data_IF_051300248760
#
_entry.id   IF_051300248760
#
_cell.length_a   1.000
_cell.length_b   1.000
_cell.length_c   1.000
_cell.angle_alpha   90.00
_cell.angle_beta   90.00
_cell.angle_gamma   90.00
#
_symmetry.space_group_name_H-M   'P 1'
#
loop_
_entity.id
_entity.type
_entity.pdbx_description
1 polymer ?
#
# COMPACT_ATOMS: atom_id res chain seq x y z
N UNK A 1 -16.50 -18.97 66.40
CA UNK A 1 -15.04 -19.73 66.15
C UNK A 1 -15.12 -19.47 64.59
N UNK A 2 -14.29 -18.77 63.56
CA UNK A 2 -13.81 -19.23 62.06
C UNK A 2 -15.09 -18.85 61.04
N UNK A 3 -14.87 -18.04 60.87
CA UNK A 3 -15.25 -17.85 58.91
C UNK A 3 -14.76 -18.38 58.26
N UNK A 4 -14.71 -18.65 56.78
CA UNK A 4 -14.08 -18.24 55.68
C UNK A 4 -14.19 -19.43 55.05
N UNK A 5 -14.14 -19.22 53.32
CA UNK A 5 -13.99 -18.40 52.21
C UNK A 5 -14.59 -18.57 50.82
N UNK A 6 -15.62 -18.42 50.54
CA UNK A 6 -15.66 -18.20 49.10
C UNK A 6 -16.10 -17.03 48.02
N UNK A 7 -15.83 -16.01 48.68
CA UNK A 7 -16.13 -14.77 48.13
C UNK A 7 -14.68 -13.80 47.39
N UNK A 8 -13.59 -13.95 48.18
CA UNK A 8 -12.04 -13.66 47.72
C UNK A 8 -11.32 -13.88 46.47
N UNK A 9 -11.62 -14.96 45.63
CA UNK A 9 -11.03 -14.99 44.65
C UNK A 9 -11.52 -14.56 43.24
N UNK A 10 -12.93 -13.55 43.23
CA UNK A 10 -13.06 -12.67 42.22
C UNK A 10 -13.02 -11.08 41.91
N UNK A 11 -11.72 -11.03 43.03
CA UNK A 11 -11.82 -9.60 43.25
C UNK A 11 -10.47 -9.06 43.34
N UNK A 12 -9.37 -9.90 42.28
CA UNK A 12 -8.15 -9.86 41.46
C UNK A 12 -7.60 -9.28 40.33
N UNK A 13 -8.87 -8.78 40.05
CA UNK A 13 -8.59 -8.25 38.64
C UNK A 13 -9.18 -7.10 38.36
N UNK A 14 -9.70 -6.16 38.65
CA UNK A 14 -10.77 -4.95 38.66
C UNK A 14 -10.11 -3.68 39.06
N UNK A 15 -9.00 -3.17 37.89
CA UNK A 15 -8.86 -2.02 38.03
C UNK A 15 -9.22 -0.78 37.47
N UNK A 16 -10.39 -0.65 37.61
CA UNK A 16 -11.22 0.25 36.98
C UNK A 16 -12.12 0.08 37.54
N UNK A 17 -13.01 1.27 38.16
CA UNK A 17 -14.03 1.57 39.23
C UNK A 17 -15.30 1.24 38.22
N UNK A 18 -15.29 -0.27 37.92
CA UNK A 18 -16.99 -0.68 37.63
C UNK A 18 -17.52 -0.73 38.69
N UNK A 19 -18.54 -0.07 38.85
CA UNK A 19 -19.52 -0.27 39.91
C UNK A 19 -20.47 -1.42 39.87
N UNK A 20 -20.20 -2.22 40.61
CA UNK A 20 -20.63 -3.37 40.53
C UNK A 20 -22.66 -3.26 40.25
N UNK A 21 -23.44 -3.44 39.12
CA UNK A 21 -24.24 -3.57 39.13
C UNK A 21 -24.97 -4.84 39.21
N UNK A 22 -25.62 -4.71 40.44
CA UNK A 22 -26.36 -6.11 40.57
C UNK A 22 -27.75 -6.31 39.80
N UNK A 23 -27.84 -7.19 38.75
CA UNK A 23 -28.31 -7.34 37.15
C UNK A 23 -30.04 -7.63 37.43
N UNK A 24 -30.27 -8.08 38.95
CA UNK A 24 -31.74 -8.21 39.02
C UNK A 24 -32.45 -6.61 39.87
N UNK A 25 -31.62 -5.97 40.11
CA UNK A 25 -31.51 -5.02 40.97
C UNK A 25 -32.38 -4.04 39.79
N UNK A 26 -31.40 -3.83 38.59
CA UNK A 26 -31.76 -3.10 37.07
C UNK A 26 -32.10 -3.46 36.18
N UNK A 27 -33.15 -4.48 36.23
CA UNK A 27 -33.85 -5.43 35.46
C UNK A 27 -35.30 -4.87 36.09
N UNK A 28 -35.83 -4.47 37.17
CA UNK A 28 -37.07 -4.37 38.05
C UNK A 28 -37.39 -3.22 37.44
N UNK A 29 -39.20 -3.36 37.34
CA UNK A 29 -39.33 -2.10 36.47
C UNK A 29 -39.55 -0.38 37.23
N UNK A 30 -39.13 -0.71 38.49
CA UNK A 30 -39.06 0.77 38.80
C UNK A 30 -37.78 1.42 38.32
N UNK A 31 -36.86 0.55 38.83
CA UNK A 31 -35.13 0.86 37.98
C UNK A 31 -35.42 1.57 36.73
N UNK A 32 -36.10 0.69 35.70
CA UNK A 32 -35.84 1.30 34.22
C UNK A 32 -37.08 2.59 34.14
N UNK A 33 -38.23 2.72 35.32
CA UNK A 33 -38.74 3.90 35.10
C UNK A 33 -38.46 5.13 35.34
N UNK A 34 -37.24 4.71 36.65
CA UNK A 34 -36.26 5.42 37.33
C UNK A 34 -35.50 6.38 36.35
N UNK A 35 -34.59 5.65 35.69
CA UNK A 35 -33.84 5.39 34.42
C UNK A 35 -34.44 5.55 33.34
N UNK A 36 -35.29 5.82 32.62
CA UNK A 36 -36.10 6.43 31.97
C UNK A 36 -36.59 7.78 31.98
N UNK A 37 -37.08 8.03 33.46
CA UNK A 37 -37.30 9.68 33.93
C UNK A 37 -35.85 10.46 34.13
N UNK A 38 -34.81 9.59 34.32
CA UNK A 38 -33.92 10.95 34.50
C UNK A 38 -33.01 10.76 33.01
N UNK A 39 -33.44 9.84 32.04
CA UNK A 39 -32.98 10.00 30.94
C UNK A 39 -33.46 11.18 30.25
N UNK A 40 -35.02 11.01 30.33
CA UNK A 40 -35.68 11.95 29.92
C UNK A 40 -34.95 13.86 30.08
N UNK A 41 -35.16 13.63 31.64
CA UNK A 41 -34.36 15.19 32.61
C UNK A 41 -33.26 15.19 31.73
N UNK A 42 -32.42 14.51 31.48
CA UNK A 42 -30.90 14.74 31.66
C UNK A 42 -30.51 14.69 29.53
N UNK A 43 -31.84 14.51 29.04
CA UNK A 43 -31.70 14.16 27.43
C UNK A 43 -30.56 13.26 26.80
N UNK A 44 -30.64 12.35 27.63
CA UNK A 44 -29.76 11.68 27.18
C UNK A 44 -30.40 10.79 25.85
N UNK A 45 -29.42 11.03 24.95
CA UNK A 45 -30.18 9.96 23.85
C UNK A 45 -30.37 8.78 23.69
N UNK A 46 -31.57 7.99 23.35
CA UNK A 46 -31.90 6.76 22.87
C UNK A 46 -30.74 6.17 22.27
N UNK A 47 -30.69 4.66 22.44
CA UNK A 47 -29.45 3.71 21.71
C UNK A 47 -29.79 3.85 20.41
N UNK A 48 -31.10 4.05 19.49
CA UNK A 48 -31.17 3.66 18.44
C UNK A 48 -30.83 5.39 17.75
N UNK A 49 -31.01 6.47 18.61
CA UNK A 49 -30.09 7.54 17.93
C UNK A 49 -28.51 7.98 18.05
N UNK A 50 -28.07 7.34 19.33
CA UNK A 50 -26.99 7.01 19.30
C UNK A 50 -26.32 6.18 18.35
N UNK A 51 -26.87 5.10 17.77
CA UNK A 51 -26.24 4.71 16.90
C UNK A 51 -26.28 4.80 15.40
N UNK A 52 -27.36 5.63 14.95
CA UNK A 52 -27.40 6.20 14.09
C UNK A 52 -26.44 7.65 14.03
N UNK A 53 -25.87 8.39 15.03
CA UNK A 53 -25.06 9.25 15.45
C UNK A 53 -23.60 8.25 15.11
N UNK A 54 -23.32 7.53 16.00
CA UNK A 54 -22.02 6.15 15.43
C UNK A 54 -22.19 5.91 14.45
N UNK A 55 -23.04 5.71 13.28
CA UNK A 55 -22.95 5.52 12.17
C UNK A 55 -22.66 6.56 10.91
N UNK A 56 -22.68 7.38 11.06
CA UNK A 56 -22.59 8.88 10.45
C UNK A 56 -21.07 9.35 10.82
N UNK A 57 -20.84 8.86 12.14
CA UNK A 57 -19.26 9.97 12.82
C UNK A 57 -18.61 8.50 11.56
N UNK A 58 -18.37 7.48 12.13
CA UNK A 58 -17.93 6.12 11.04
C UNK A 58 -17.83 6.72 9.48
N UNK A 59 -18.89 6.67 8.83
CA UNK A 59 -18.71 7.59 7.47
C UNK A 59 -18.23 8.64 7.27
N UNK A 60 -18.08 10.01 7.89
CA UNK A 60 -17.67 10.87 7.92
C UNK A 60 -15.84 11.07 8.07
N UNK A 61 -15.65 9.46 8.98
CA UNK A 61 -13.95 9.91 9.45
C UNK A 61 -13.56 8.98 8.10
N UNK A 62 -14.53 7.92 7.62
CA UNK A 62 -14.25 7.24 6.37
C UNK A 62 -13.86 8.26 5.19
N UNK A 63 -14.56 8.64 5.37
CA UNK A 63 -14.85 10.08 4.46
C UNK A 63 -13.62 10.97 4.41
N UNK A 64 -13.15 11.40 5.56
CA UNK A 64 -12.04 12.68 6.12
C UNK A 64 -10.77 11.56 5.37
N UNK A 65 -10.91 10.60 5.53
CA UNK A 65 -9.71 9.35 5.57
C UNK A 65 -9.58 9.43 3.61
N UNK A 66 -10.31 9.16 3.18
CA UNK A 66 -10.45 9.21 1.79
C UNK A 66 -9.80 10.50 1.29
N UNK A 67 -10.58 11.83 1.72
CA UNK A 67 -9.93 12.62 1.29
C UNK A 67 -8.24 13.13 1.95
N UNK A 68 -7.62 12.31 3.03
CA UNK A 68 -6.61 12.61 3.08
C UNK A 68 -5.85 11.87 1.72
N UNK A 69 -5.98 10.68 2.09
CA UNK A 69 -5.08 9.58 1.01
C UNK A 69 -5.24 10.08 -0.80
N UNK A 70 -6.44 10.66 -0.86
CA UNK A 70 -6.39 11.41 -2.50
C UNK A 70 -5.71 12.47 -2.16
N UNK A 71 -5.64 13.51 -1.49
CA UNK A 71 -4.56 14.48 -1.36
C UNK A 71 -3.28 14.33 -1.49
N UNK A 72 -2.67 13.18 -0.52
CA UNK A 72 -1.44 12.95 -0.67
C UNK A 72 -1.06 12.15 -2.01
N UNK A 73 -2.11 11.80 -2.53
CA UNK A 73 -1.62 11.25 -4.15
C UNK A 73 -1.52 12.26 -4.52
N UNK A 74 -2.29 13.11 -4.82
CA UNK A 74 -2.38 14.40 -5.74
C UNK A 74 -0.95 15.15 -5.96
N UNK A 75 -0.88 15.19 -4.24
CA UNK A 75 0.91 15.98 -3.97
C UNK A 75 1.95 15.43 -4.35
N UNK A 76 2.34 13.69 -4.57
CA UNK A 76 3.18 13.03 -4.57
C UNK A 76 3.04 12.55 -6.66
N UNK A 77 1.87 12.82 -6.81
CA UNK A 77 1.92 12.79 -8.60
C UNK A 77 2.35 14.13 -9.16
N UNK A 78 2.30 15.42 -8.30
CA UNK A 78 2.09 16.50 -8.95
C UNK A 78 3.74 16.49 -8.62
N UNK A 79 4.50 15.86 -7.40
CA UNK A 79 6.16 15.63 -7.45
C UNK A 79 6.64 15.50 -8.30
N UNK A 80 5.98 14.09 -8.96
CA UNK A 80 6.42 13.51 -10.26
C UNK A 80 6.62 14.14 -11.51
N UNK A 81 4.75 14.26 -11.61
CA UNK A 81 4.96 15.38 -12.96
C UNK A 81 5.91 16.25 -13.22
N UNK A 82 6.37 17.29 -12.24
CA UNK A 82 7.66 17.96 -12.15
C UNK A 82 9.19 17.51 -12.42
N UNK A 83 9.25 16.35 -11.75
CA UNK A 83 10.72 15.78 -11.63
C UNK A 83 10.89 14.43 -13.19
N UNK A 84 9.96 14.83 -14.09
CA UNK A 84 9.88 13.57 -15.04
C UNK A 84 9.96 12.64 -14.39
N UNK A 85 10.57 12.29 -13.48
CA UNK A 85 10.81 10.34 -13.36
C UNK A 85 11.69 10.13 -11.82
N UNK A 86 11.46 9.37 -11.41
CA UNK A 86 12.41 9.29 -9.79
C UNK A 86 12.34 7.68 -9.87
N UNK A 87 13.83 7.76 -9.45
CA UNK A 87 14.52 6.62 -9.37
C UNK A 87 14.38 6.15 -7.63
N UNK A 88 14.09 4.53 -7.44
CA UNK A 88 14.07 4.10 -6.22
C UNK A 88 14.48 2.64 -5.91
N UNK A 89 14.81 2.34 -5.00
CA UNK A 89 14.86 0.90 -4.40
C UNK A 89 13.66 0.59 -4.19
N UNK A 90 12.88 -0.87 -4.31
CA UNK A 90 11.74 -1.60 -3.98
C UNK A 90 12.02 -2.50 -3.33
N UNK A 91 11.12 -2.99 -2.25
CA UNK A 91 11.09 -3.90 -1.65
C UNK A 91 9.72 -4.64 -2.19
N UNK A 92 10.18 -5.98 -2.80
CA UNK A 92 9.02 -7.32 -3.22
C UNK A 92 8.52 -7.61 -2.26
N UNK A 93 7.00 -7.24 -2.20
CA UNK A 93 6.47 -8.09 -0.72
C UNK A 93 5.54 -9.20 -1.01
N UNK A 94 5.20 -8.90 -2.34
CA UNK A 94 4.63 -10.28 -3.09
C UNK A 94 5.20 -10.69 -4.21
N UNK A 95 5.31 -12.44 -4.64
CA UNK A 95 6.12 -12.39 -6.10
C UNK A 95 4.88 -13.91 -6.40
N UNK A 96 4.69 -14.05 -7.64
CA UNK A 96 3.96 -14.88 -8.41
C UNK A 96 4.57 -14.95 -9.55
N UNK A 97 3.64 -15.49 -10.55
CA UNK A 97 3.80 -15.92 -11.93
C UNK A 97 3.39 -14.68 -12.87
N UNK A 98 2.70 -13.93 -12.53
CA UNK A 98 1.91 -12.71 -13.26
C UNK A 98 2.49 -11.71 -13.12
N UNK A 99 2.62 -11.03 -11.79
CA UNK A 99 2.85 -10.04 -11.39
C UNK A 99 3.49 -10.17 -10.01
N UNK A 100 4.26 -9.31 -9.77
CA UNK A 100 5.18 -8.56 -7.87
C UNK A 100 4.49 -7.42 -7.22
N UNK A 101 4.05 -7.43 -6.31
CA UNK A 101 3.84 -6.02 -5.65
C UNK A 101 4.87 -5.63 -4.74
N UNK A 102 5.52 -4.46 -4.67
CA UNK A 102 6.69 -3.69 -4.37
C UNK A 102 6.30 -2.68 -3.69
N UNK A 103 7.30 -2.31 -2.73
CA UNK A 103 7.11 -1.29 -1.67
C UNK A 103 8.08 -0.83 -1.84
N UNK A 104 7.68 0.67 -2.47
CA UNK A 104 8.57 2.14 -2.43
C UNK A 104 8.88 2.52 -1.55
N UNK A 105 10.05 2.55 -0.46
CA UNK A 105 10.65 2.87 1.02
C UNK A 105 10.10 4.83 0.72
N UNK A 106 10.70 5.16 -0.42
CA UNK A 106 10.95 6.79 -0.70
C UNK A 106 9.51 7.64 -0.83
N UNK A 107 8.70 6.81 -1.24
CA UNK A 107 7.02 7.34 -1.42
C UNK A 107 6.47 6.79 0.06
N UNK A 108 6.42 5.77 0.38
CA UNK A 108 6.00 5.08 0.90
C UNK A 108 4.53 4.24 0.56
N UNK A 109 4.72 4.09 -0.56
CA UNK A 109 3.79 3.40 -1.68
C UNK A 109 3.85 2.04 -1.85
N UNK A 110 2.93 1.18 -2.03
CA UNK A 110 2.98 -0.22 -2.40
C UNK A 110 1.88 -0.11 -3.70
N UNK A 111 2.93 -0.85 -4.61
CA UNK A 111 2.76 -0.88 -6.42
C UNK A 111 2.52 -1.94 -7.00
N UNK A 112 2.08 -3.10 -7.68
CA UNK A 112 2.23 -4.03 -8.67
C UNK A 112 2.86 -3.87 -9.86
N UNK A 113 3.74 -4.79 -10.56
CA UNK A 113 4.02 -4.24 -11.66
C UNK A 113 3.50 -6.27 -11.95
N UNK A 114 3.28 -5.93 -13.07
CA UNK A 114 2.53 -6.36 -14.12
C UNK A 114 3.65 -7.41 -15.26
N UNK A 115 3.89 -8.25 -15.41
CA UNK A 115 5.27 -8.90 -16.46
C UNK A 115 4.74 -10.12 -17.37
N UNK A 116 3.25 -10.51 -16.90
CA UNK A 116 2.37 -11.35 -17.88
C UNK A 116 2.04 -10.68 -18.75
N UNK A 117 1.90 -11.32 -20.18
CA UNK A 117 1.79 -11.08 -21.75
C UNK A 117 2.55 -9.36 -22.04
N UNK A 118 3.44 -9.72 -21.45
CA UNK A 118 4.52 -8.40 -22.10
C UNK A 118 5.51 -8.77 -23.31
N UNK A 119 5.42 -7.87 -24.37
CA UNK A 119 6.45 -7.66 -25.82
C UNK A 119 7.81 -7.88 -25.49
N UNK A 120 8.66 -8.49 -26.10
CA UNK A 120 9.72 -8.62 -25.51
C UNK A 120 10.96 -8.96 -24.04
N UNK A 121 9.96 -9.33 -23.41
CA UNK A 121 9.91 -9.78 -21.88
C UNK A 121 10.01 -11.16 -21.94
N UNK A 122 10.77 -12.08 -21.37
CA UNK A 122 10.84 -13.74 -21.41
C UNK A 122 11.07 -13.38 -19.85
N UNK A 123 9.35 -14.57 -19.29
CA UNK A 123 9.36 -14.52 -17.83
C UNK A 123 9.44 -15.62 -17.96
N UNK A 124 10.30 -16.40 -16.37
CA UNK A 124 10.58 -17.44 -16.27
C UNK A 124 10.44 -17.82 -14.43
N UNK A 125 9.05 -18.56 -14.33
CA UNK A 125 8.88 -18.72 -12.58
C UNK A 125 8.65 -20.11 -12.63
N UNK A 126 9.98 -20.44 -11.06
CA UNK A 126 10.66 -21.44 -10.88
C UNK A 126 9.40 -21.55 -9.62
N UNK A 127 8.42 -22.38 -9.75
CA UNK A 127 8.07 -22.61 -8.69
C UNK A 127 8.59 -23.52 -7.54
N UNK A 128 9.39 -24.55 -7.35
CA UNK A 128 9.81 -24.71 -6.54
C UNK A 128 10.77 -23.99 -5.83
N UNK A 129 11.15 -22.96 -6.08
CA UNK A 129 12.08 -21.47 -5.39
C UNK A 129 11.09 -20.16 -4.88
N UNK A 130 10.02 -20.56 -5.55
CA UNK A 130 9.46 -19.31 -5.88
C UNK A 130 9.88 -17.91 -6.18
N UNK A 131 10.99 -17.92 -7.53
CA UNK A 131 11.72 -17.44 -8.30
C UNK A 131 11.30 -17.13 -9.46
N UNK A 132 11.23 -15.73 -9.63
CA UNK A 132 10.91 -15.06 -11.04
C UNK A 132 12.16 -14.94 -11.88
N UNK A 133 12.16 -15.03 -12.99
CA UNK A 133 13.81 -14.56 -13.56
C UNK A 133 13.36 -13.69 -15.03
N UNK A 134 13.32 -12.93 -15.25
CA UNK A 134 12.88 -12.15 -16.25
C UNK A 134 13.99 -11.43 -16.94
N UNK A 135 14.04 -11.50 -18.40
CA UNK A 135 15.51 -11.64 -19.16
C UNK A 135 14.68 -10.71 -20.79
N UNK A 136 15.53 -9.91 -21.54
CA UNK A 136 15.13 -9.18 -22.25
C UNK A 136 15.02 -10.04 -23.41
N UNK A 137 14.12 -9.94 -24.25
CA UNK A 137 13.83 -10.78 -25.68
C UNK A 137 13.64 -10.05 -26.47
N UNK A 138 15.05 -10.21 -27.65
CA UNK A 138 14.57 -9.67 -28.53
C UNK A 138 13.93 -10.54 -30.25
N UNK A 139 13.40 -11.64 -29.66
CA UNK A 139 12.75 -12.57 -30.77
C UNK A 139 11.05 -12.37 -30.14
N UNK A 140 11.05 -11.66 -31.50
CA UNK A 140 8.91 -11.98 -31.96
C UNK A 140 9.18 -12.98 -31.00
N UNK A 141 7.91 -13.07 -30.00
CA UNK A 141 7.70 -14.38 -29.58
C UNK A 141 6.58 -15.12 -30.65
N UNK A 142 6.96 -15.86 -31.86
CA UNK A 142 6.22 -16.58 -32.76
C UNK A 142 5.29 -17.87 -31.39
N UNK A 143 3.85 -17.29 -30.87
CA UNK A 143 3.04 -17.96 -30.52
C UNK A 143 3.48 -19.61 -30.29
N UNK A 144 3.14 -19.53 -28.52
CA UNK A 144 2.84 -20.86 -28.07
C UNK A 144 1.11 -20.08 -26.97
N UNK A 145 -0.02 -20.03 -27.57
CA UNK A 145 -1.39 -20.24 -26.86
C UNK A 145 -1.22 -19.48 -25.80
N UNK A 146 -1.57 -17.71 -26.68
CA UNK A 146 -2.43 -16.65 -25.76
C UNK A 146 -3.41 -16.43 -26.73
N UNK A 147 -4.70 -15.64 -26.42
CA UNK A 147 -5.76 -15.38 -26.83
C UNK A 147 -5.21 -14.33 -27.55
N UNK A 148 -6.02 -14.10 -28.45
CA UNK A 148 -5.34 -12.36 -28.99
C UNK A 148 -5.91 -11.67 -28.03
N UNK A 149 -5.28 -11.16 -27.13
CA UNK A 149 -4.94 -10.14 -25.63
C UNK A 149 -4.27 -9.14 -26.06
N UNK A 150 -4.36 -8.06 -26.19
CA UNK A 150 -3.81 -6.70 -26.16
C UNK A 150 -2.29 -7.11 -25.59
N UNK A 151 -1.52 -7.54 -26.23
CA UNK A 151 -0.11 -7.47 -25.42
C UNK A 151 0.43 -6.28 -25.08
N UNK A 152 1.46 -6.22 -23.92
CA UNK A 152 1.68 -4.85 -23.29
C UNK A 152 3.23 -4.66 -23.67
N UNK A 153 3.20 -3.76 -23.83
CA UNK A 153 4.35 -3.05 -24.55
C UNK A 153 5.46 -2.98 -23.22
N UNK A 154 6.90 -3.28 -23.55
CA UNK A 154 8.10 -3.78 -22.56
C UNK A 154 7.80 -2.26 -22.24
N UNK A 155 7.74 -1.10 -22.65
CA UNK A 155 8.16 0.15 -21.93
C UNK A 155 6.88 0.53 -20.85
N UNK A 156 6.06 -0.21 -21.13
CA UNK A 156 4.94 -0.05 -19.44
C UNK A 156 5.66 -1.27 -18.33
N UNK A 157 6.37 -1.89 -18.64
CA UNK A 157 6.73 -2.75 -17.42
C UNK A 157 8.11 -2.34 -17.10
N UNK A 158 8.93 -2.06 -18.36
CA UNK A 158 10.42 -2.20 -17.38
C UNK A 158 11.01 -0.50 -18.27
N UNK A 159 11.91 -0.08 -17.56
CA UNK A 159 12.40 1.07 -18.30
C UNK A 159 13.65 0.49 -18.64
N UNK A 160 14.12 0.32 -19.63
CA UNK A 160 15.39 -0.44 -20.27
C UNK A 160 16.59 0.91 -20.48
N UNK A 161 17.29 0.76 -19.85
CA UNK A 161 18.59 1.87 -20.05
C UNK A 161 19.78 1.10 -20.84
N UNK A 162 20.60 1.91 -22.18
CA UNK A 162 21.70 1.61 -22.58
C UNK A 162 22.85 1.74 -21.34
N UNK A 163 23.82 0.43 -20.94
CA UNK A 163 25.00 1.11 -20.40
C UNK A 163 26.03 1.81 -20.61
N UNK A 164 25.55 2.30 -22.04
CA UNK A 164 26.93 3.02 -22.53
C UNK A 164 25.79 4.84 -22.36
N UNK A 165 24.59 4.82 -22.38
CA UNK A 165 23.69 6.35 -21.95
C UNK A 165 23.68 6.61 -20.26
N UNK A 166 24.34 5.40 -19.99
CA UNK A 166 24.66 6.11 -18.27
C UNK A 166 25.39 7.11 -18.34
N UNK A 167 25.21 8.56 -18.59
CA UNK A 167 25.88 8.91 -18.23
C UNK A 167 25.97 10.02 -16.45
N UNK A 168 27.03 9.88 -15.88
CA UNK A 168 26.89 10.21 -14.30
C UNK A 168 26.48 11.59 -14.26
N UNK A 169 26.48 11.98 -15.15
CA UNK A 169 26.31 13.63 -14.90
C UNK A 169 24.66 13.99 -14.76
N UNK A 170 23.79 12.95 -15.88
CA UNK A 170 22.77 13.19 -15.88
C UNK A 170 21.29 13.41 -14.49
N UNK A 171 22.26 13.15 -13.51
CA UNK A 171 21.33 12.96 -12.17
C UNK A 171 21.48 15.05 -11.55
N UNK A 172 22.17 15.61 -12.22
CA UNK A 172 22.71 16.97 -11.82
C UNK A 172 21.22 18.40 -11.57
N UNK A 173 19.98 17.77 -12.17
CA UNK A 173 18.88 18.60 -12.31
C UNK A 173 18.10 18.26 -11.28
N UNK A 174 18.16 18.92 -10.29
CA UNK A 174 17.74 18.93 -8.46
C UNK A 174 18.34 19.80 -7.65
N UNK A 175 18.96 21.19 -8.21
CA UNK A 175 19.07 22.39 -7.29
C UNK A 175 17.80 22.92 -7.01
N UNK A 176 17.16 22.18 -5.87
CA UNK A 176 16.57 23.42 -4.77
C UNK A 176 17.08 23.03 -3.34
N UNK A 177 18.08 23.78 -3.03
CA UNK A 177 18.86 23.82 -1.37
C UNK A 177 18.31 23.45 -0.18
N UNK A 178 18.80 22.47 0.18
CA UNK A 178 18.54 21.99 1.62
C UNK A 178 19.48 20.84 1.97
N UNK A 179 20.64 21.18 2.87
CA UNK A 179 21.56 20.23 3.17
C UNK A 179 21.79 18.92 3.03
N UNK A 180 22.62 18.14 2.87
CA UNK A 180 22.92 16.47 3.03
C UNK A 180 21.87 15.58 3.03
N UNK A 181 21.67 15.44 1.84
CA UNK A 181 19.95 14.12 1.14
C UNK A 181 21.56 13.53 0.80
N UNK A 182 21.96 12.12 1.34
CA UNK A 182 23.56 11.44 0.26
C UNK A 182 22.08 11.36 -0.97
N UNK A 183 22.87 11.80 -1.71
CA UNK A 183 22.23 11.31 -3.21
C UNK A 183 22.23 9.64 -3.82
N UNK A 184 21.29 9.07 -3.27
CA UNK A 184 21.16 7.52 -3.06
C UNK A 184 21.04 7.27 -5.02
N UNK A 185 22.24 6.93 -5.44
CA UNK A 185 22.16 6.69 -7.03
C UNK A 185 21.76 5.37 -6.82
N UNK A 186 20.29 5.08 -7.33
CA UNK A 186 19.53 3.90 -7.80
C UNK A 186 20.18 3.87 -9.28
N UNK A 187 20.97 2.45 -9.47
CA UNK A 187 22.22 2.20 -10.02
C UNK A 187 21.01 0.85 -11.08
N UNK A 188 20.63 1.06 -12.32
CA UNK A 188 20.03 -0.56 -12.74
C UNK A 188 20.37 -1.67 -12.32
N UNK A 189 19.16 -2.33 -12.20
CA UNK A 189 19.61 -4.17 -12.14
C UNK A 189 19.94 -4.60 -13.47
N UNK A 190 20.77 -5.46 -14.25
CA UNK A 190 20.99 -6.26 -15.11
C UNK A 190 20.19 -7.12 -15.73
N UNK A 191 19.63 -7.13 -16.65
CA UNK A 191 18.93 -8.66 -17.57
C UNK A 191 19.84 -9.85 -17.90
N UNK A 192 19.81 -10.89 -17.77
CA UNK A 192 18.19 -11.55 -16.99
C UNK A 192 18.58 -11.01 -15.67
N UNK A 193 17.41 -10.62 -14.65
CA UNK A 193 17.13 -10.52 -13.44
C UNK A 193 16.47 -11.91 -12.57
N UNK A 194 17.19 -11.89 -11.68
CA UNK A 194 16.02 -12.82 -10.64
C UNK A 194 16.04 -12.29 -9.82
N UNK A 195 14.81 -12.54 -9.06
CA UNK A 195 13.78 -11.67 -8.24
C UNK A 195 12.87 -12.64 -7.32
N UNK A 196 13.20 -12.81 -5.97
CA UNK A 196 13.13 -13.18 -4.84
C UNK A 196 11.86 -12.52 -3.95
N UNK A 197 11.15 -13.07 -3.14
CA UNK A 197 10.55 -12.34 -2.20
C UNK A 197 11.83 -11.82 -1.26
N UNK A 198 11.51 -10.76 -1.13
CA UNK A 198 11.68 -9.55 -0.12
C UNK A 198 13.39 -9.03 -0.67
N UNK A 199 13.17 -9.30 -2.09
CA UNK A 199 14.71 -9.06 -2.70
C UNK A 199 14.77 -7.53 -2.62
N UNK A 200 15.15 -6.28 -2.39
CA UNK A 200 15.71 -4.70 -3.31
C UNK A 200 16.01 -4.99 -4.56
N UNK A 201 14.89 -4.48 -4.86
CA UNK A 201 15.09 -4.33 -6.76
C UNK A 201 14.82 -2.61 -6.97
N UNK A 202 15.82 -2.13 -8.34
CA UNK A 202 15.70 -0.54 -8.71
C UNK A 202 14.28 -0.58 -9.40
N UNK A 203 13.51 0.49 -9.10
CA UNK A 203 12.09 0.51 -9.94
C UNK A 203 12.76 2.38 -10.67
N UNK A 204 12.10 2.84 -11.78
CA UNK A 204 11.49 3.76 -12.17
C UNK A 204 10.21 4.61 -11.94
N UNK A 205 9.75 5.48 -11.32
CA UNK A 205 8.39 6.22 -11.15
C UNK A 205 8.24 7.35 -11.67
N UNK A 206 6.91 7.47 -12.53
CA UNK A 206 6.56 8.71 -13.24
C UNK A 206 4.78 8.90 -12.99
N UNK A 207 4.60 9.95 -13.36
CA UNK A 207 3.22 10.64 -13.15
C UNK A 207 2.41 9.88 -14.18
N UNK A 208 1.19 9.69 -14.50
CA UNK A 208 0.32 9.43 -15.44
C UNK A 208 -1.17 9.85 -15.19
N UNK A 209 -1.42 9.96 -15.96
CA UNK A 209 -3.17 10.53 -16.07
C UNK A 209 -3.22 11.71 -16.18
N UNK A 210 -4.04 12.39 -15.39
CA UNK A 210 -4.51 13.95 -15.22
C UNK A 210 -5.00 14.69 -16.29
N UNK A 211 -4.91 14.42 -17.52
CA UNK A 211 -5.29 14.98 -18.82
C UNK A 211 -6.46 14.43 -18.54
N UNK A 212 -6.92 13.40 -19.36
CA UNK A 212 -8.38 12.51 -19.51
C UNK A 212 -8.85 11.56 -18.76
N UNK A 213 -7.94 11.18 -17.42
CA UNK A 213 -7.81 10.02 -16.75
C UNK A 213 -7.58 10.46 -15.48
N UNK A 214 -7.71 9.49 -14.73
CA UNK A 214 -7.77 9.27 -13.08
C UNK A 214 -6.02 9.32 -12.81
N UNK A 215 -5.51 10.37 -12.13
CA UNK A 215 -4.27 10.32 -11.48
C UNK A 215 -3.83 9.51 -11.14
N UNK A 216 -2.56 8.75 -11.77
CA UNK A 216 -1.71 7.57 -10.72
C UNK A 216 -0.48 7.79 -10.97
N UNK A 217 0.48 6.57 -10.27
CA UNK A 217 1.80 6.62 -10.29
C UNK A 217 2.47 5.65 -10.87
N UNK A 218 2.92 5.42 -11.96
CA UNK A 218 3.46 3.96 -12.57
C UNK A 218 4.72 3.55 -12.01
N UNK A 219 4.96 2.42 -11.58
CA UNK A 219 6.33 1.66 -10.73
C UNK A 219 6.78 0.64 -11.89
N UNK A 220 7.91 0.92 -12.91
CA UNK A 220 8.46 0.45 -13.78
C UNK A 220 9.93 -0.26 -13.61
N UNK A 221 10.34 -1.24 -13.44
CA UNK A 221 11.67 -1.95 -13.21
C UNK A 221 13.03 -1.74 -14.33
N UNK A 222 13.50 -0.77 -13.52
CA UNK A 222 14.64 -0.09 -13.59
C UNK A 222 15.72 -1.24 -14.26
N UNK A 223 15.85 -0.89 -15.55
CA UNK A 223 16.89 -2.12 -15.99
C UNK A 223 17.86 -1.99 -17.39
N UNK A 224 18.85 -2.46 -17.30
CA UNK A 224 19.60 -2.60 -18.01
C UNK A 224 19.84 -3.44 -18.52
N UNK A 225 20.04 -3.48 -20.23
CA UNK A 225 20.04 -4.21 -21.41
C UNK A 225 21.00 -4.45 -22.09
N UNK A 226 22.42 -5.08 -22.44
CA UNK A 226 23.76 -5.09 -23.52
C UNK A 226 22.85 -5.34 -24.80
N UNK A 227 21.47 -5.85 -24.82
CA UNK A 227 20.85 -5.90 -26.21
C UNK A 227 20.80 -4.62 -26.98
N UNK A 228 20.60 -4.19 -28.03
CA UNK A 228 20.54 -2.96 -28.68
C UNK A 228 20.05 -3.17 -29.82
#
# INVERSE_FOLDING_TARGET
MLRNITEEETLRGRCFTGMCFEKVELESAEAQEALLAAAAKHRVPCTETLADVAAHCNVKKLASRHVKDATDKLYMWVLLRKKEMLYSEARVLGLGPRFMSIYISKLAIERRIYYDEVEGLTVEWLDATSTLVLSHSMHKRSSRRSSPGKLRSLEETALIVSPVDLDPEMNLRGDFGGDNAEVQRCEPAFFPVTINLLSTIPVALHAVGGDDGPLDIVARLYVSSYFH
#
